data_IF_668621027022
#
_entry.id   IF_668621027022
#
_cell.length_a   1.000
_cell.length_b   1.000
_cell.length_c   1.000
_cell.angle_alpha   90.00
_cell.angle_beta   90.00
_cell.angle_gamma   90.00
#
_symmetry.space_group_name_H-M   'P 1'
#
loop_
_entity.id
_entity.type
_entity.pdbx_description
1 polymer ?
#
# COMPACT_ATOMS: atom_id res chain seq x y z
N UNK A 1 -4.99 -9.00 -21.35
CA UNK A 1 -5.88 -10.39 -20.48
C UNK A 1 -6.27 -9.98 -18.97
N UNK A 2 -7.63 -10.78 -18.90
CA UNK A 2 -8.15 -10.57 -17.65
C UNK A 2 -6.96 -10.02 -16.81
N UNK A 3 -6.16 -11.27 -16.70
CA UNK A 3 -4.97 -11.31 -15.56
C UNK A 3 -3.98 -9.63 -14.85
N UNK A 4 -4.14 -9.19 -16.31
CA UNK A 4 -3.34 -7.48 -16.54
C UNK A 4 -4.46 -6.58 -15.52
N UNK A 5 -5.81 -6.75 -16.17
CA UNK A 5 -7.00 -5.91 -15.63
C UNK A 5 -7.13 -6.39 -14.02
N UNK A 6 -7.00 -7.11 -13.33
CA UNK A 6 -6.73 -7.77 -12.17
C UNK A 6 -5.86 -6.95 -11.49
N UNK A 7 -4.83 -7.09 -11.87
CA UNK A 7 -3.19 -6.68 -10.94
C UNK A 7 -3.38 -4.83 -11.53
N UNK A 8 -3.72 -4.37 -12.37
CA UNK A 8 -4.07 -3.09 -12.49
C UNK A 8 -5.23 -2.51 -11.28
N UNK A 9 -6.59 -3.07 -10.84
CA UNK A 9 -7.10 -3.02 -9.92
C UNK A 9 -6.66 -3.02 -8.52
N UNK A 10 -5.84 -4.17 -8.47
CA UNK A 10 -5.09 -4.75 -6.89
C UNK A 10 -3.93 -3.64 -6.97
N UNK A 11 -2.96 -2.99 -7.82
CA UNK A 11 -2.59 -2.18 -7.82
C UNK A 11 -3.09 -0.24 -7.22
N UNK A 12 -4.29 -0.03 -7.68
CA UNK A 12 -4.89 0.86 -7.75
C UNK A 12 -5.57 0.65 -5.58
N UNK A 13 -5.95 -0.52 -5.69
CA UNK A 13 -6.55 -0.73 -4.29
C UNK A 13 -5.41 -0.24 -3.41
N UNK A 14 -4.35 -0.97 -3.56
CA UNK A 14 -3.23 -0.66 -2.90
C UNK A 14 -2.50 0.61 -2.52
N UNK A 15 -2.18 1.37 -3.86
CA UNK A 15 -2.00 2.95 -4.10
C UNK A 15 -3.27 3.59 -2.75
N UNK A 16 -4.40 3.45 -3.20
CA UNK A 16 -5.44 4.24 -2.21
C UNK A 16 -4.68 4.09 -0.61
N UNK A 17 -4.61 2.53 0.03
CA UNK A 17 -4.64 1.93 1.14
C UNK A 17 -3.34 2.86 1.63
N UNK A 18 -2.32 2.68 0.75
CA UNK A 18 -0.67 3.17 0.85
C UNK A 18 -1.09 5.10 1.30
N UNK A 19 -2.00 5.44 0.55
CA UNK A 19 -2.13 6.86 0.68
C UNK A 19 -2.54 7.18 2.21
N UNK A 20 -4.03 6.42 2.45
CA UNK A 20 -4.77 6.57 3.32
C UNK A 20 -3.68 6.44 4.66
N UNK A 21 -3.10 5.37 4.80
CA UNK A 21 -2.06 5.30 5.72
C UNK A 21 -1.18 6.66 5.37
N UNK A 22 -0.60 6.98 4.69
CA UNK A 22 0.16 7.94 5.07
C UNK A 22 -0.05 9.40 5.73
N UNK A 23 -1.74 9.90 4.83
CA UNK A 23 -2.52 10.68 5.79
C UNK A 23 -2.85 10.72 6.92
N UNK A 24 -3.02 9.44 7.62
CA UNK A 24 -3.74 8.94 8.86
C UNK A 24 -2.30 9.22 9.96
N UNK A 25 -1.09 8.56 9.21
CA UNK A 25 0.02 8.99 9.98
C UNK A 25 0.61 10.23 10.19
N UNK A 26 0.33 11.61 9.43
CA UNK A 26 0.42 12.87 9.50
C UNK A 26 -0.62 13.44 10.31
N UNK A 27 -1.59 12.87 10.74
CA UNK A 27 -2.49 13.66 11.97
C UNK A 27 -2.44 12.46 13.24
N UNK A 28 -1.27 12.10 13.38
CA UNK A 28 -0.80 11.13 14.21
C UNK A 28 -1.97 9.80 14.75
N UNK A 29 -2.67 9.17 13.80
CA UNK A 29 -3.29 8.30 13.88
C UNK A 29 -2.78 6.70 13.59
N UNK A 30 -3.19 5.66 14.21
CA UNK A 30 -2.15 4.31 13.71
C UNK A 30 -2.62 4.20 12.52
N UNK A 31 -1.42 4.23 11.82
CA UNK A 31 -1.60 4.01 9.88
C UNK A 31 -0.89 2.62 9.59
N UNK A 32 0.32 1.65 10.56
CA UNK A 32 1.02 0.77 10.05
C UNK A 32 0.26 -0.30 9.61
N UNK A 33 -0.66 -0.51 10.17
CA UNK A 33 -1.96 -1.84 9.49
C UNK A 33 -1.85 -1.14 7.72
N UNK A 34 -2.45 -0.58 7.74
CA UNK A 34 -2.73 0.30 6.21
C UNK A 34 -1.69 0.81 5.05
N UNK A 35 -0.47 0.29 5.86
CA UNK A 35 0.51 0.91 5.25
C UNK A 35 1.30 -0.54 4.46
N UNK A 36 1.26 -1.40 5.96
CA UNK A 36 1.72 -2.71 5.13
C UNK A 36 0.47 -3.81 4.04
N UNK A 37 -0.82 -3.55 4.66
CA UNK A 37 -1.55 -4.61 3.47
C UNK A 37 -1.67 -3.21 2.54
N UNK A 38 -1.90 -2.20 2.42
CA UNK A 38 -1.66 -1.47 0.49
C UNK A 38 0.13 -2.33 -0.13
N UNK A 39 1.00 -2.10 0.72
CA UNK A 39 2.54 -2.19 0.43
C UNK A 39 2.15 -3.84 -0.13
N UNK A 40 1.70 -4.78 0.44
CA UNK A 40 1.32 -6.18 0.06
C UNK A 40 0.13 -6.26 -1.34
N UNK A 41 -0.23 -5.29 -1.75
CA UNK A 41 -1.53 -5.48 -2.51
C UNK A 41 -0.75 -4.84 -4.01
N UNK A 42 0.23 -4.26 -3.77
CA UNK A 42 1.35 -3.66 -4.83
C UNK A 42 2.14 -4.61 -4.79
N UNK A 43 2.80 -5.54 -4.00
CA UNK A 43 3.73 -6.29 -4.48
C UNK A 43 3.21 -6.91 -5.39
N UNK A 44 1.86 -7.49 -5.76
CA UNK A 44 0.95 -8.61 -6.24
C UNK A 44 0.83 -8.01 -7.14
N UNK A 45 0.62 -6.83 -7.45
CA UNK A 45 0.34 -5.69 -8.76
C UNK A 45 1.73 -5.43 -9.61
N UNK A 46 2.54 -5.95 -9.02
CA UNK A 46 3.65 -5.95 -9.64
C UNK A 46 4.75 -4.93 -9.69
N UNK A 47 4.21 -4.17 -8.57
CA UNK A 47 4.90 -2.79 -8.15
C UNK A 47 5.38 -2.89 -6.95
N UNK A 48 6.71 -3.60 -7.21
CA UNK A 48 7.80 -4.04 -6.25
C UNK A 48 8.17 -3.26 -5.28
N UNK A 49 8.84 -1.94 -5.98
CA UNK A 49 9.05 -1.12 -4.94
C UNK A 49 8.58 -0.06 -4.30
N UNK A 50 7.45 0.12 -4.88
CA UNK A 50 6.06 0.71 -3.98
C UNK A 50 5.82 0.33 -2.94
N UNK A 51 5.61 -0.98 -3.27
CA UNK A 51 5.18 -1.96 -2.25
C UNK A 51 6.32 -2.13 -1.23
N UNK A 52 7.51 -2.18 -1.33
CA UNK A 52 8.92 -2.91 -0.38
C UNK A 52 8.55 -1.01 0.41
N UNK A 53 8.50 0.25 0.02
CA UNK A 53 8.56 1.20 0.84
C UNK A 53 7.55 1.50 1.07
N UNK A 54 6.05 0.97 0.91
CA UNK A 54 4.88 1.18 1.45
C UNK A 54 5.13 0.62 3.34
N UNK A 55 5.70 -0.90 3.18
CA UNK A 55 5.59 -1.65 3.95
C UNK A 55 6.73 -1.60 5.27
N UNK A 56 7.95 -0.71 4.66
CA UNK A 56 8.88 -0.11 5.57
C UNK A 56 8.09 1.20 6.59
N UNK A 57 7.31 1.78 5.32
CA UNK A 57 6.56 3.42 6.14
C UNK A 57 5.69 2.98 7.05
N UNK A 58 4.92 1.89 6.75
CA UNK A 58 3.86 0.90 7.42
C UNK A 58 4.55 0.73 8.55
N UNK A 59 5.73 -0.35 8.62
CA UNK A 59 6.20 -0.72 9.99
C UNK A 59 6.69 0.71 10.76
N UNK A 60 7.20 1.53 10.34
CA UNK A 60 8.03 2.64 11.31
C UNK A 60 6.77 3.66 11.69
N UNK A 61 5.23 3.56 11.18
CA UNK A 61 3.92 4.58 11.34
C UNK A 61 3.60 3.71 12.45
N UNK A 62 3.66 4.36 13.78
CA UNK A 62 3.27 4.33 15.47
C UNK A 62 1.46 3.78 15.21
#
# INVERSE_FOLDING_TARGET
>A
GWFAVAGFILGLIGTIMVYMAWVRAKRGEPAGGLGIVGGILLLISGNIIAGILAIIGGAQAK
#
